data_IF_343124703776
#
_entry.id   IF_343124703776
#
_cell.length_a   1.000
_cell.length_b   1.000
_cell.length_c   1.000
_cell.angle_alpha   90.00
_cell.angle_beta   90.00
_cell.angle_gamma   90.00
#
_symmetry.space_group_name_H-M   'P 1'
#
loop_
_entity.id
_entity.type
_entity.pdbx_description
1 polymer ?
#
# COMPACT_ATOMS: atom_id res chain seq x y z
N UNK A 1 26.40 -2.10 -10.66
CA UNK A 1 25.30 -3.02 -11.08
C UNK A 1 24.09 -2.64 -10.86
N UNK A 2 23.36 -2.46 -10.67
CA UNK A 2 22.22 -1.93 -10.35
C UNK A 2 21.38 -2.81 -9.74
N UNK A 3 20.68 -3.55 -8.58
CA UNK A 3 20.31 -4.28 -8.02
C UNK A 3 18.19 -3.92 -7.82
N UNK A 4 17.86 -4.55 -7.97
CA UNK A 4 16.48 -4.85 -8.11
C UNK A 4 15.77 -5.04 -6.82
N UNK A 5 15.61 -4.21 -5.73
CA UNK A 5 14.66 -4.95 -4.87
C UNK A 5 13.31 -5.36 -5.16
N UNK A 6 12.31 -6.23 -4.45
CA UNK A 6 11.42 -6.62 -4.87
C UNK A 6 10.62 -6.68 -3.72
N UNK A 7 9.17 -6.36 -3.53
CA UNK A 7 9.04 -6.46 -2.51
C UNK A 7 7.24 -6.56 -2.63
N UNK A 8 6.41 -7.17 -1.99
CA UNK A 8 4.63 -7.12 -2.24
C UNK A 8 4.72 -6.58 -1.21
N UNK A 9 3.19 -5.81 -0.90
CA UNK A 9 2.03 -5.40 -0.06
C UNK A 9 0.91 -5.87 -0.70
N UNK A 10 -0.11 -6.02 0.44
CA UNK A 10 -1.25 -6.46 0.54
C UNK A 10 -2.25 -5.36 1.15
N UNK A 11 -3.09 -5.40 0.59
CA UNK A 11 -4.41 -5.02 1.71
C UNK A 11 -5.75 -5.15 0.82
N UNK A 12 -6.53 -5.43 2.19
CA UNK A 12 -8.05 -6.30 1.08
C UNK A 12 -7.52 -7.15 0.26
N UNK A 13 -8.64 -6.38 -1.29
CA UNK A 13 -7.91 -7.39 -1.90
C UNK A 13 -7.08 -6.99 -3.40
N UNK A 14 -6.38 -6.06 -2.73
CA UNK A 14 -5.19 -5.13 -4.03
C UNK A 14 -4.17 -5.82 -3.08
N UNK A 15 -3.35 -6.10 -4.45
CA UNK A 15 -2.15 -6.66 -4.67
C UNK A 15 -1.23 -5.31 -5.28
N UNK A 16 -0.57 -4.89 -4.54
CA UNK A 16 1.18 -4.19 -4.77
C UNK A 16 2.35 -4.73 -4.72
N UNK A 17 3.20 -5.00 -6.16
CA UNK A 17 4.60 -5.37 -6.91
C UNK A 17 5.65 -4.45 -6.42
N UNK A 18 6.29 -4.13 -5.69
CA UNK A 18 7.28 -3.17 -5.76
C UNK A 18 8.45 -3.05 -6.40
N UNK A 19 9.35 -2.83 -7.25
CA UNK A 19 10.69 -2.78 -7.37
C UNK A 19 11.25 -1.61 -7.47
N UNK A 20 12.65 -1.33 -6.55
CA UNK A 20 13.04 -0.09 -5.99
C UNK A 20 14.36 -0.83 -7.39
N UNK A 21 15.02 0.28 -7.78
CA UNK A 21 16.44 -0.07 -8.16
C UNK A 21 16.89 1.93 -8.12
N UNK A 22 18.08 1.78 -7.41
CA UNK A 22 18.69 3.03 -7.83
C UNK A 22 18.77 3.79 -8.43
N UNK A 23 18.22 5.23 -8.66
CA UNK A 23 17.59 6.32 -9.82
C UNK A 23 17.46 7.66 -9.02
N UNK A 24 16.55 8.62 -9.61
CA UNK A 24 16.63 9.85 -10.05
C UNK A 24 15.54 10.21 -8.77
N UNK A 25 14.65 9.25 -8.35
CA UNK A 25 13.50 9.83 -7.45
C UNK A 25 12.14 9.02 -8.43
N UNK A 26 11.66 8.69 -9.49
CA UNK A 26 10.72 8.65 -10.15
C UNK A 26 9.71 7.29 -9.64
N UNK A 27 8.32 7.54 -9.48
CA UNK A 27 7.65 6.74 -8.82
C UNK A 27 6.59 6.86 -9.82
N UNK A 28 6.28 5.32 -10.66
CA UNK A 28 5.20 4.56 -11.31
C UNK A 28 4.71 3.81 -11.51
N UNK A 29 3.08 3.77 -11.42
CA UNK A 29 2.09 2.69 -10.99
C UNK A 29 1.64 2.26 -12.22
N UNK A 30 1.82 0.74 -12.60
CA UNK A 30 1.15 0.23 -13.79
C UNK A 30 1.48 0.95 -14.73
N UNK A 31 2.89 1.55 -15.51
CA UNK A 31 3.49 2.35 -16.35
C UNK A 31 2.77 4.20 -16.46
N UNK A 32 2.14 4.59 -15.38
CA UNK A 32 1.76 5.50 -15.47
C UNK A 32 2.45 6.38 -14.28
N UNK A 33 3.27 7.73 -14.21
CA UNK A 33 3.50 8.46 -13.02
C UNK A 33 2.77 8.54 -11.95
N UNK A 34 3.07 8.48 -10.61
CA UNK A 34 1.78 8.29 -9.51
C UNK A 34 1.23 9.15 -9.36
N UNK A 35 1.56 10.32 -9.72
CA UNK A 35 0.04 11.76 -9.88
C UNK A 35 -0.88 11.24 -10.74
N UNK A 36 -0.72 10.67 -11.51
CA UNK A 36 -1.66 10.08 -12.80
C UNK A 36 -2.39 8.93 -12.38
N UNK A 37 -2.03 8.27 -11.29
CA UNK A 37 -2.43 6.87 -10.84
C UNK A 37 -3.81 7.71 -9.70
N UNK A 38 -2.32 7.89 -8.86
CA UNK A 38 -3.35 8.30 -7.53
C UNK A 38 -4.37 9.65 -7.87
N UNK A 39 -4.81 10.17 -8.22
CA UNK A 39 -5.06 11.91 -8.75
C UNK A 39 -5.21 12.37 -6.91
N UNK A 40 -5.79 11.83 -5.93
CA UNK A 40 -6.14 12.42 -4.80
C UNK A 40 -4.98 12.40 -3.90
N UNK A 41 -4.50 13.66 -3.56
CA UNK A 41 -3.57 13.93 -2.83
C UNK A 41 -3.45 13.02 -1.48
N UNK A 42 -4.59 12.71 -0.88
CA UNK A 42 -4.31 12.03 0.03
C UNK A 42 -3.79 10.48 0.35
N UNK A 43 -4.22 9.61 -1.29
CA UNK A 43 -3.94 8.52 -1.39
C UNK A 43 -2.71 8.55 -1.91
N UNK A 44 -2.19 9.37 -2.47
CA UNK A 44 -0.83 9.71 -2.98
C UNK A 44 -0.04 9.64 -2.01
N UNK A 45 -0.15 10.50 -0.88
CA UNK A 45 0.95 10.67 -0.22
C UNK A 45 0.66 9.25 0.95
N UNK A 46 -0.46 9.01 0.87
CA UNK A 46 -0.18 7.80 1.87
C UNK A 46 -0.10 6.32 1.39
N UNK A 47 0.14 6.59 -0.20
CA UNK A 47 1.28 5.50 -0.65
C UNK A 47 2.49 5.76 -0.89
N UNK A 48 2.91 7.03 -0.95
CA UNK A 48 4.63 7.44 -0.56
C UNK A 48 4.86 7.59 0.74
N UNK A 49 4.42 7.49 1.89
CA UNK A 49 4.16 7.60 3.28
C UNK A 49 5.94 7.01 3.79
N UNK A 50 6.25 5.56 2.64
CA UNK A 50 7.66 4.71 3.85
C UNK A 50 8.70 5.75 2.78
N UNK A 51 8.56 5.94 1.42
CA UNK A 51 9.77 6.87 1.05
C UNK A 51 10.31 7.95 1.62
N UNK A 52 8.65 9.11 1.69
CA UNK A 52 8.74 10.21 2.96
C UNK A 52 9.41 10.23 3.89
N UNK A 53 8.92 9.01 4.61
CA UNK A 53 9.52 8.91 6.15
C UNK A 53 11.29 8.60 6.43
N UNK A 54 11.49 7.96 5.26
CA UNK A 54 13.13 7.27 5.10
C UNK A 54 13.95 8.46 4.45
N UNK A 55 13.28 9.31 4.23
CA UNK A 55 14.09 10.86 2.99
C UNK A 55 14.84 9.97 1.68
N UNK A 56 14.71 8.79 1.26
CA UNK A 56 14.67 8.09 0.41
C UNK A 56 14.34 8.68 -0.93
N UNK A 57 13.63 9.30 -1.19
CA UNK A 57 12.64 10.02 -2.38
C UNK A 57 13.33 10.35 -3.86
N UNK A 58 14.44 10.59 -3.20
CA UNK A 58 14.97 11.15 -4.59
C UNK A 58 16.35 10.25 -5.02
N UNK A 59 16.80 8.74 -4.14
CA UNK A 59 17.35 7.69 -4.15
C UNK A 59 17.15 6.72 -5.31
N UNK A 60 15.81 6.38 -5.21
CA UNK A 60 15.12 5.25 -5.99
C UNK A 60 14.80 5.48 -7.04
N UNK A 61 14.45 4.67 -8.12
CA UNK A 61 13.84 4.81 -8.93
C UNK A 61 12.19 3.49 -8.68
N UNK A 62 11.12 3.68 -8.60
CA UNK A 62 10.39 2.76 -8.33
C UNK A 62 9.50 2.37 -9.28
N UNK A 63 9.37 0.87 -9.32
CA UNK A 63 8.18 0.82 -10.50
C UNK A 63 7.21 -0.22 -9.69
N UNK A 64 5.62 0.11 -9.80
CA UNK A 64 4.60 -0.49 -9.07
C UNK A 64 3.56 -1.46 -10.06
N UNK A 65 3.80 -2.72 -9.79
CA UNK A 65 2.57 -3.11 -10.33
C UNK A 65 1.34 -3.81 -9.45
N UNK A 66 0.18 -2.65 -9.53
CA UNK A 66 -0.70 -2.87 -8.84
C UNK A 66 -2.43 -3.37 -9.46
N UNK A 67 -2.65 -4.04 -8.81
CA UNK A 67 -4.15 -4.98 -9.16
C UNK A 67 -5.36 -5.44 -8.08
N UNK A 68 -6.64 -5.22 -8.22
CA UNK A 68 -7.06 -5.97 -7.50
C UNK A 68 -7.81 -4.47 -6.69
N UNK A 69 -8.93 -4.46 -6.72
CA UNK A 69 -9.53 -3.43 -4.87
C UNK A 69 -9.75 -2.51 -5.71
N UNK A 70 -9.81 -1.33 -4.57
CA UNK A 70 -9.96 -0.05 -5.07
C UNK A 70 -8.65 1.00 -4.77
N UNK A 71 -8.99 2.29 -5.03
CA UNK A 71 -8.20 2.98 -4.78
C UNK A 71 -7.47 3.30 -3.42
N UNK A 72 -8.75 3.21 -2.65
CA UNK A 72 -7.57 3.08 -1.17
C UNK A 72 -6.79 2.26 -0.51
N UNK A 73 -7.77 1.08 -0.80
CA UNK A 73 -6.89 -0.65 -0.55
C UNK A 73 -5.35 -0.49 -1.72
N UNK A 74 -5.60 -0.05 -3.08
CA UNK A 74 -4.31 0.04 -3.81
C UNK A 74 -3.07 1.14 -3.30
N UNK A 75 -3.46 2.07 -2.32
CA UNK A 75 -2.23 2.98 -1.78
C UNK A 75 -1.74 2.15 -0.49
N UNK A 76 -3.03 1.76 0.22
CA UNK A 76 -2.68 0.53 0.95
C UNK A 76 -1.52 -0.46 0.89
N UNK A 77 -1.95 -0.92 -0.18
CA UNK A 77 -0.58 -2.20 -0.50
C UNK A 77 0.42 -1.44 -1.05
N UNK A 78 0.33 -0.28 -1.92
CA UNK A 78 2.20 0.34 -2.28
C UNK A 78 2.26 0.78 -1.28
N UNK A 79 1.95 1.34 -0.10
CA UNK A 79 2.67 1.84 0.78
C UNK A 79 3.23 0.66 1.51
N UNK A 80 2.49 -0.71 1.89
CA UNK A 80 3.52 -1.75 2.51
C UNK A 80 4.18 -2.41 1.56
N UNK A 81 4.07 -2.11 0.35
CA UNK A 81 5.51 -3.12 -0.52
C UNK A 81 6.51 -2.17 -0.82
N UNK A 82 6.50 -0.62 -0.62
CA UNK A 82 7.68 0.39 -0.45
C UNK A 82 8.25 0.20 0.66
N UNK A 83 6.99 -0.04 1.91
CA UNK A 83 7.99 -0.48 3.06
C UNK A 83 9.30 -1.02 3.20
N UNK A 84 8.53 -2.53 3.00
CA UNK A 84 9.32 -4.01 2.97
C UNK A 84 10.18 -3.71 2.04
N UNK A 85 10.58 -3.28 0.83
CA UNK A 85 11.72 -2.84 0.30
C UNK A 85 12.05 -2.29 0.81
N UNK A 86 11.89 -1.24 1.32
CA UNK A 86 12.89 -0.09 2.13
C UNK A 86 13.58 -1.14 3.09
N UNK A 87 13.16 -2.11 3.76
CA UNK A 87 13.61 -2.60 5.04
C UNK A 87 14.87 -3.60 4.58
N UNK A 88 14.34 -3.95 3.31
CA UNK A 88 15.40 -4.85 2.85
C UNK A 88 16.24 -4.29 2.28
N UNK A 89 16.60 -3.35 1.55
CA UNK A 89 17.56 -2.36 1.40
C UNK A 89 18.52 -1.79 2.98
N UNK A 90 17.79 -1.32 3.57
CA UNK A 90 18.47 -0.92 5.11
C UNK A 90 17.92 -1.34 5.95
N UNK A 91 18.04 -2.44 6.99
CA UNK A 91 17.40 -2.78 8.17
C UNK A 91 17.09 -1.52 9.36
N UNK A 92 17.69 -0.31 9.13
CA UNK A 92 17.31 0.61 10.31
C UNK A 92 15.99 1.29 9.72
N UNK A 93 15.51 1.16 8.52
CA UNK A 93 14.30 1.02 8.23
C UNK A 93 13.26 0.85 8.90
N UNK A 94 13.42 -0.47 9.45
CA UNK A 94 12.70 -1.53 10.30
C UNK A 94 12.22 -0.60 11.49
N UNK A 95 12.71 0.02 12.48
CA UNK A 95 12.43 0.53 13.47
C UNK A 95 11.94 1.88 13.45
N UNK A 96 11.56 2.45 12.41
CA UNK A 96 11.30 4.06 11.40
C UNK A 96 10.22 3.56 11.39
N UNK A 97 9.96 2.60 10.52
CA UNK A 97 8.54 2.18 9.86
C UNK A 97 7.22 1.57 10.86
N UNK A 98 7.98 1.14 11.87
CA UNK A 98 7.02 0.29 13.01
C UNK A 98 6.26 1.04 13.82
N UNK A 99 6.93 2.71 14.09
CA UNK A 99 5.95 3.67 14.80
C UNK A 99 4.56 3.99 14.10
N UNK A 100 5.08 3.76 12.52
CA UNK A 100 3.36 4.18 12.13
C UNK A 100 3.00 3.35 11.37
N UNK A 101 2.85 1.35 12.29
CA UNK A 101 2.71 1.05 11.48
C UNK A 101 2.92 0.12 9.96
N UNK A 102 4.03 0.92 8.90
CA UNK A 102 4.18 0.50 7.83
C UNK A 102 4.13 -0.97 7.54
N UNK A 103 4.56 -1.53 8.57
CA UNK A 103 5.68 -3.03 7.85
C UNK A 103 4.49 -4.20 8.56
N UNK A 104 3.13 -3.75 9.05
CA UNK A 104 2.13 -4.43 9.05
C UNK A 104 1.10 -4.35 8.29
N UNK A 105 1.32 -5.75 7.39
CA UNK A 105 -0.81 -5.54 6.33
C UNK A 105 -1.68 -5.68 7.57
N UNK A 106 -2.51 -4.68 7.12
CA UNK A 106 -3.75 -4.13 7.44
C UNK A 106 -5.09 -5.44 7.55
N UNK A 107 -5.41 -6.18 8.24
CA UNK A 107 -5.90 -7.13 7.80
C UNK A 107 -7.64 -6.92 7.66
N UNK A 108 -7.68 -5.55 7.86
CA UNK A 108 -8.98 -5.48 7.63
C UNK A 108 -10.00 -5.75 6.55
N UNK A 109 -11.12 -6.08 6.53
CA UNK A 109 -11.52 -6.77 4.95
C UNK A 109 -13.10 -6.72 4.85
N UNK A 110 -13.28 -6.23 3.99
CA UNK A 110 -15.00 -6.13 4.09
C UNK A 110 -15.55 -8.06 4.23
N UNK A 111 -15.81 -7.77 5.72
CA UNK A 111 -16.74 -8.96 6.07
C UNK A 111 -17.88 -9.90 5.48
N UNK A 112 -17.80 -11.04 5.34
CA UNK A 112 -18.73 -11.64 4.16
C UNK A 112 -20.20 -11.42 4.86
N UNK A 113 -21.16 -11.33 3.67
CA UNK A 113 -21.95 -11.50 4.23
C UNK A 113 -22.66 -12.73 4.64
N UNK A 114 -23.25 -12.64 5.79
CA UNK A 114 -24.16 -13.87 6.70
C UNK A 114 -25.48 -14.07 6.43
N UNK A 115 -25.83 -15.40 6.65
CA UNK A 115 -27.17 -15.99 6.05
C UNK A 115 -28.57 -15.20 7.30
N UNK A 116 -29.16 -14.35 6.57
CA UNK A 116 -30.34 -13.58 7.76
C UNK A 116 -30.08 -12.40 8.05
N UNK A 117 -29.05 -12.09 7.82
CA UNK A 117 -28.60 -10.47 7.86
C UNK A 117 -28.41 -10.00 6.67
N UNK A 118 -28.88 -8.52 6.41
CA UNK A 118 -28.20 -7.31 4.91
C UNK A 118 -26.83 -7.35 4.58
N UNK A 119 -25.97 -7.63 5.62
CA UNK A 119 -24.42 -7.64 5.36
C UNK A 119 -24.11 -8.11 6.66
N UNK A 120 -22.89 -8.22 6.52
CA UNK A 120 -21.81 -9.15 7.29
C UNK A 120 -22.46 -9.28 8.78
N UNK A 121 -22.83 -8.02 9.52
CA UNK A 121 -23.35 -7.59 10.78
C UNK A 121 -24.86 -7.16 10.69
N UNK A 122 -25.03 -6.32 9.92
CA UNK A 122 -26.41 -5.72 9.71
C UNK A 122 -27.84 -6.63 9.89
N UNK A 123 -28.72 -6.83 10.90
CA UNK A 123 -29.81 -7.67 11.13
C UNK A 123 -30.77 -7.11 10.37
N UNK A 124 -31.54 -7.69 10.03
CA UNK A 124 -32.78 -7.38 9.72
C UNK A 124 -33.68 -6.34 10.81
N UNK A 125 -34.16 -5.48 10.91
CA UNK A 125 -34.51 -5.03 12.21
C UNK A 125 -36.10 -5.51 12.02
N UNK A 126 -36.38 -5.68 13.18
CA UNK A 126 -37.96 -6.52 13.84
C UNK A 126 -38.34 -5.10 14.36
N UNK A 127 -39.64 -4.87 14.16
CA UNK A 127 -40.21 -4.25 15.07
C UNK A 127 -40.76 -4.60 16.30
N UNK A 128 -40.24 -4.21 17.51
CA UNK A 128 -40.21 -4.41 18.52
C UNK A 128 -41.79 -3.80 18.95
N UNK A 129 -42.23 -3.18 18.43
CA UNK A 129 -43.58 -2.45 19.22
C UNK A 129 -44.88 -2.91 18.93
#
# INVERSE_FOLDING_TARGET
MKETVNAVGRRKTSVARAFLVPGKGSVTVNKLPVEDYFKDEFRRNEALKPLILSGKQDEFTVKLNVRGGGMSGQAGAVSLAIARALVEIDEENRLLFRKDRLLTRDPRMVERKKCGQKKARKRFQFSKR
#
